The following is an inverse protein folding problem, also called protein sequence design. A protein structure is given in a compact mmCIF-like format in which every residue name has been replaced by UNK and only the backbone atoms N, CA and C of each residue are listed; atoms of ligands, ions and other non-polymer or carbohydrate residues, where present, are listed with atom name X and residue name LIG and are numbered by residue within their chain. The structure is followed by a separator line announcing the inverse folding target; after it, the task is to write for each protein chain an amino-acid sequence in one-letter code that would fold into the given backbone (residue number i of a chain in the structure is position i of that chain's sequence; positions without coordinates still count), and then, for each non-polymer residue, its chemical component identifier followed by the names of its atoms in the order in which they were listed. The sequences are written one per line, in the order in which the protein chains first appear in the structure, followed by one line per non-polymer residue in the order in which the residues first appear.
data_IF_889261605420
#
_entry.id   IF_889261605420
#
_cell.length_a   1.000
_cell.length_b   1.000
_cell.length_c   1.000
_cell.angle_alpha   90.00
_cell.angle_beta   90.00
_cell.angle_gamma   90.00
#
_symmetry.space_group_name_H-M   'P 1'
#
loop_
_entity.id
_entity.type
_entity.pdbx_description
1 polymer ?
#
# COMPACT_ATOMS: atom_id res chain seq x y z
N UNK A 1 -4.05 -3.79 -6.63
CA UNK A 1 -4.98 -2.73 -7.57
C UNK A 1 -7.00 -2.70 -7.19
N UNK A 2 -7.77 -2.26 -7.63
CA UNK A 2 -8.60 -2.61 -7.02
C UNK A 2 -10.06 -2.04 -7.77
N UNK A 3 -11.15 -2.39 -7.91
CA UNK A 3 -12.39 -1.92 -8.95
C UNK A 3 -13.38 -1.09 -7.50
N UNK A 4 -13.61 -0.40 -8.03
CA UNK A 4 -14.26 0.65 -6.91
C UNK A 4 -16.22 0.90 -7.50
N UNK A 5 -16.86 1.97 -7.10
CA UNK A 5 -17.78 2.56 -7.20
C UNK A 5 -18.70 1.68 -8.22
N UNK A 6 -19.29 0.47 -7.97
CA UNK A 6 -19.64 -0.66 -8.39
C UNK A 6 -18.90 -1.00 -9.69
N UNK A 7 -17.85 -1.15 -9.64
CA UNK A 7 -16.91 -1.57 -11.10
C UNK A 7 -17.29 -0.65 -12.08
N UNK A 8 -17.22 0.87 -11.80
CA UNK A 8 -17.18 1.88 -12.49
C UNK A 8 -16.07 2.48 -12.69
N UNK A 9 -15.50 2.39 -11.68
CA UNK A 9 -13.50 2.74 -11.30
C UNK A 9 -12.89 1.67 -11.25
N UNK A 10 -11.46 2.34 -11.70
CA UNK A 10 -10.30 1.24 -11.42
C UNK A 10 -9.13 1.84 -11.13
N UNK A 11 -8.75 1.52 -10.07
CA UNK A 11 -7.85 2.00 -9.17
C UNK A 11 -6.26 1.39 -9.01
N UNK A 12 -4.87 1.99 -9.80
CA UNK A 12 -3.89 1.25 -9.59
C UNK A 12 -2.72 2.43 -8.98
N UNK A 13 -2.09 1.70 -8.08
CA UNK A 13 -1.62 2.07 -7.24
C UNK A 13 0.18 1.92 -8.07
N UNK A 14 1.02 2.91 -7.90
CA UNK A 14 2.34 2.45 -8.30
C UNK A 14 3.30 1.71 -6.73
N UNK A 15 3.69 1.09 -6.68
CA UNK A 15 4.65 0.40 -5.70
C UNK A 15 6.16 1.40 -5.08
N UNK A 16 6.75 2.12 -5.86
CA UNK A 16 7.31 2.87 -5.68
C UNK A 16 7.40 4.36 -6.40
N UNK A 17 8.11 5.38 -6.00
CA UNK A 17 8.54 6.49 -7.00
C UNK A 17 8.31 6.75 -7.99
N UNK A 18 7.94 7.32 -9.22
CA UNK A 18 8.48 7.25 -10.56
C UNK A 18 9.44 8.06 -10.83
N UNK A 19 10.62 8.38 -11.63
CA UNK A 19 11.96 8.73 -11.58
C UNK A 19 11.45 10.18 -11.25
N UNK A 20 10.43 10.84 -12.28
CA UNK A 20 10.25 12.33 -11.79
C UNK A 20 9.61 12.81 -10.42
N UNK A 21 9.07 11.79 -9.83
CA UNK A 21 8.19 11.93 -8.81
C UNK A 21 9.34 11.95 -7.34
N UNK A 22 10.82 11.64 -7.53
CA UNK A 22 11.58 11.90 -6.83
C UNK A 22 12.34 10.54 -5.87
N UNK A 23 13.26 10.41 -5.05
CA UNK A 23 14.30 9.36 -4.48
C UNK A 23 12.83 8.20 -3.96
N UNK A 24 13.10 7.00 -3.89
CA UNK A 24 12.61 6.13 -3.43
C UNK A 24 12.29 6.49 -1.37
N UNK A 25 11.44 5.65 -0.97
CA UNK A 25 11.32 5.51 0.23
C UNK A 25 12.91 5.00 1.22
N UNK A 26 13.70 5.68 2.11
CA UNK A 26 14.42 5.06 2.54
C UNK A 26 14.44 5.22 4.46
N UNK A 27 15.38 4.61 4.81
CA UNK A 27 15.28 4.45 6.39
C UNK A 27 15.13 5.91 7.39
N UNK A 28 15.80 6.80 6.60
CA UNK A 28 16.20 8.44 7.09
C UNK A 28 15.28 9.03 6.13
N UNK A 29 14.18 8.69 5.43
CA UNK A 29 13.50 9.48 4.25
C UNK A 29 12.06 8.72 4.34
N UNK A 30 10.74 9.38 4.96
CA UNK A 30 9.55 9.03 5.00
C UNK A 30 8.89 10.26 3.74
N UNK A 31 7.62 9.64 3.09
CA UNK A 31 6.96 10.37 2.19
C UNK A 31 7.52 10.53 1.28
N UNK A 32 8.31 9.48 0.66
CA UNK A 32 8.44 9.18 -0.65
C UNK A 32 7.10 9.29 -1.40
N UNK A 33 6.86 10.14 -2.52
CA UNK A 33 5.61 10.49 -3.36
C UNK A 33 5.42 9.22 -4.38
N UNK A 34 4.34 8.29 -4.32
CA UNK A 34 3.21 7.51 -5.14
C UNK A 34 2.20 8.06 -5.94
N UNK A 35 2.41 7.56 -7.18
CA UNK A 35 0.76 8.56 -7.50
C UNK A 35 -0.27 6.96 -7.81
N UNK A 36 -1.55 7.49 -7.11
CA UNK A 36 -2.71 6.50 -6.93
C UNK A 36 -3.58 6.80 -8.28
N UNK A 37 -3.70 6.44 -9.47
CA UNK A 37 -4.19 6.81 -10.71
C UNK A 37 -5.91 5.78 -10.68
N UNK A 38 -6.72 6.80 -10.71
CA UNK A 38 -8.39 6.53 -10.82
C UNK A 38 -8.65 6.08 -12.85
N UNK A 39 -8.75 5.25 -13.28
CA UNK A 39 -9.41 5.01 -14.23
C UNK A 39 -10.72 4.73 -14.31
N UNK A 40 -11.34 5.12 -15.84
CA UNK A 40 -12.82 4.81 -16.16
C UNK A 40 -12.58 3.74 -16.37
N UNK A 41 -13.68 2.65 -16.04
CA UNK A 41 -13.70 1.39 -16.83
C UNK A 41 -14.34 1.06 -18.17
N UNK A 42 -15.04 1.59 -18.32
CA UNK A 42 -15.38 1.87 -19.57
C UNK A 42 -14.74 2.33 -20.69
N UNK A 43 -14.19 3.21 -20.91
CA UNK A 43 -13.01 4.20 -21.59
C UNK A 43 -12.14 4.13 -21.41
N UNK A 44 -11.39 3.33 -20.62
CA UNK A 44 -10.34 2.59 -19.89
C UNK A 44 -9.19 4.32 -19.87
N UNK A 45 -9.53 5.79 -19.82
CA UNK A 45 -9.28 6.83 -19.52
C UNK A 45 -8.70 7.45 -17.86
N UNK A 46 -7.28 7.57 -17.92
CA UNK A 46 -7.47 8.06 -16.47
C UNK A 46 -8.40 9.59 -16.41
N UNK A 47 -8.83 9.05 -15.07
CA UNK A 47 -10.03 10.17 -14.81
C UNK A 47 -9.07 11.09 -13.19
N UNK A 48 -8.08 10.76 -12.66
CA UNK A 48 -6.85 11.51 -12.05
C UNK A 48 -6.29 10.61 -11.21
N UNK A 49 -5.38 11.20 -10.92
CA UNK A 49 -4.28 10.93 -9.87
C UNK A 49 -4.26 11.56 -8.88
N UNK A 50 -3.78 10.90 -7.70
CA UNK A 50 -3.81 11.61 -6.20
C UNK A 50 -2.04 10.94 -6.02
N UNK A 51 -1.91 12.08 -5.31
CA UNK A 51 -0.26 11.73 -4.46
C UNK A 51 -0.61 10.97 -3.04
N UNK A 52 0.20 10.08 -3.22
CA UNK A 52 0.46 8.96 -1.62
C UNK A 52 1.42 9.31 -1.20
N UNK A 53 1.51 9.22 -0.19
CA UNK A 53 3.07 9.41 0.62
C UNK A 53 3.53 8.02 1.18
N UNK A 54 4.96 7.45 0.65
CA UNK A 54 4.52 6.29 1.74
C UNK A 54 5.70 6.53 2.46
N UNK A 55 5.43 5.38 3.94
CA UNK A 55 6.43 5.65 5.10
C UNK A 55 7.72 5.45 4.81
N UNK A 56 8.65 5.34 6.11
CA UNK A 56 9.77 5.05 5.69
C UNK A 56 10.37 3.43 5.54
N UNK A 57 11.38 3.08 5.33
CA UNK A 57 11.89 2.15 4.82
C UNK A 57 11.64 1.64 6.63
N UNK A 58 11.73 0.71 7.20
CA UNK A 58 11.47 0.67 8.39
C UNK A 58 12.92 0.25 9.48
N UNK A 59 13.80 -0.39 8.26
CA UNK A 59 15.02 -0.89 9.15
C UNK A 59 15.78 -0.62 7.96
N UNK A 60 17.41 0.08 8.29
CA UNK A 60 18.31 0.39 7.29
C UNK A 60 19.13 -0.99 7.03
N UNK A 61 19.41 -1.11 5.92
CA UNK A 61 19.74 -2.69 5.31
C UNK A 61 21.17 -2.55 6.02
N UNK A 62 21.46 -3.91 5.88
CA UNK A 62 22.86 -4.48 6.60
C UNK A 62 23.55 -5.43 5.33
N UNK A 63 24.39 -5.59 4.75
CA UNK A 63 25.14 -4.36 4.51
C UNK A 63 24.68 -3.21 3.80
N UNK A 64 25.42 -1.97 3.99
CA UNK A 64 24.66 -0.80 3.69
C UNK A 64 24.06 -0.74 2.01
N UNK A 65 24.99 -1.70 0.90
CA UNK A 65 25.02 -2.16 -0.18
C UNK A 65 24.15 -2.82 -0.64
N UNK A 66 23.10 -3.00 0.53
CA UNK A 66 21.98 -4.86 0.51
C UNK A 66 20.82 -4.01 -0.44
N UNK A 67 19.92 -4.56 -0.76
CA UNK A 67 18.29 -4.11 -1.45
C UNK A 67 17.74 -3.83 -0.35
N UNK A 68 17.00 -3.07 -0.54
CA UNK A 68 15.72 -2.25 0.60
C UNK A 68 14.81 -1.65 -0.15
N UNK A 69 13.51 -1.76 -0.19
CA UNK A 69 12.36 -1.76 -1.02
C UNK A 69 11.25 -1.05 0.46
N UNK A 70 10.48 -0.39 0.58
CA UNK A 70 9.52 0.30 0.91
C UNK A 70 8.59 0.85 0.33
N UNK A 71 7.50 -0.10 -0.25
CA UNK A 71 6.21 0.38 -1.77
C UNK A 71 5.14 -0.26 -0.71
N UNK A 72 4.39 0.12 -1.83
CA UNK A 72 2.54 -0.29 -1.71
C UNK A 72 2.67 -1.63 -2.14
N UNK A 73 2.13 -2.50 -1.76
CA UNK A 73 2.32 -3.71 -2.71
C UNK A 73 0.66 -4.39 -3.39
N UNK A 74 -0.43 -3.95 -2.45
CA UNK A 74 -1.84 -3.97 -2.44
C UNK A 74 -2.47 -2.61 -2.31
N UNK A 75 -3.88 -2.99 -2.78
CA UNK A 75 -4.95 -1.48 -2.63
C UNK A 75 -6.24 -2.20 -2.86
N UNK A 76 -7.21 -1.90 -1.78
CA UNK A 76 -8.66 -2.57 -1.80
C UNK A 76 -9.40 -1.56 -1.50
N UNK A 77 -10.41 -1.15 -2.75
CA UNK A 77 -11.83 0.04 -2.11
C UNK A 77 -12.54 -0.54 -1.58
N UNK A 78 -12.52 0.07 -0.18
CA UNK A 78 -13.81 -0.17 1.01
C UNK A 78 -14.77 0.84 0.74
N UNK A 79 -15.42 1.58 -0.32
CA UNK A 79 -16.15 2.45 -0.61
C UNK A 79 -15.93 4.02 -0.17
N UNK A 80 -16.82 4.36 -0.38
CA UNK A 80 -16.63 6.37 0.14
C UNK A 80 -15.56 6.78 0.10
N UNK A 81 -15.02 6.68 -1.30
CA UNK A 81 -13.27 7.13 -1.76
C UNK A 81 -12.63 6.60 -0.97
N UNK A 82 -12.70 5.76 0.00
CA UNK A 82 -11.71 4.67 1.11
C UNK A 82 -11.06 3.51 0.77
N UNK A 83 -10.32 3.37 0.99
CA UNK A 83 -9.42 2.37 1.08
C UNK A 83 -8.60 1.39 2.22
N UNK A 84 -8.34 0.03 2.42
CA UNK A 84 -6.97 -0.43 3.19
C UNK A 84 -5.91 -0.62 2.02
N UNK A 85 -4.52 -0.12 2.22
CA UNK A 85 -3.34 0.03 1.48
C UNK A 85 -2.44 -0.53 2.65
N UNK A 86 -1.70 -1.88 1.88
CA UNK A 86 -0.52 -2.61 2.76
C UNK A 86 1.10 -2.12 2.23
N UNK A 87 1.27 -1.29 2.91
CA UNK A 87 2.75 -0.93 2.91
C UNK A 87 3.78 -2.18 3.26
N UNK A 88 4.98 -3.05 2.94
CA UNK A 88 5.51 -3.60 2.94
C UNK A 88 7.31 -2.98 2.53
N UNK A 89 7.67 -3.05 3.62
CA UNK A 89 9.22 -2.74 3.58
C UNK A 89 10.27 -4.36 4.00
N UNK A 90 11.15 -4.21 2.82
CA UNK A 90 12.32 -5.14 3.13
C UNK A 90 13.42 -4.21 2.85
N UNK A 91 14.54 -4.90 3.80
CA UNK A 91 15.63 -5.17 3.75
C UNK A 91 16.88 -5.79 3.86
N UNK A 92 17.78 -6.15 2.97
CA UNK A 92 18.92 -7.51 3.12
C UNK A 92 19.63 -7.13 4.74
N UNK A 93 19.58 -8.25 5.65
CA UNK A 93 20.23 -8.48 6.96
C UNK A 93 19.11 -8.42 7.85
N UNK A 94 17.66 -8.76 7.77
CA UNK A 94 16.56 -8.65 8.19
C UNK A 94 16.24 -9.95 8.05
N UNK A 95 15.22 -10.65 8.49
CA UNK A 95 14.62 -12.17 8.17
C UNK A 95 13.31 -12.14 8.11
N UNK A 96 12.11 -11.06 8.19
CA UNK A 96 11.30 -10.69 7.60
C UNK A 96 10.74 -9.45 7.28
N UNK A 97 9.97 -9.34 6.76
CA UNK A 97 9.28 -7.99 6.48
C UNK A 97 8.56 -6.81 7.36
N UNK A 98 8.53 -6.34 7.52
CA UNK A 98 7.54 -5.35 7.94
C UNK A 98 6.34 -4.55 7.02
N UNK A 99 4.98 -5.08 7.55
CA UNK A 99 3.96 -4.80 6.77
C UNK A 99 3.14 -3.89 7.52
N UNK A 100 2.68 -2.82 7.12
CA UNK A 100 1.84 -2.09 7.81
C UNK A 100 0.21 -1.92 6.65
N UNK A 101 -0.56 -2.29 7.70
CA UNK A 101 -2.22 -1.99 6.89
C UNK A 101 -2.34 -0.28 7.07
N UNK A 102 -2.83 0.37 6.38
CA UNK A 102 -3.41 1.83 6.35
C UNK A 102 -5.12 2.04 5.80
N UNK A 103 -5.57 2.93 6.53
CA UNK A 103 -6.62 3.63 6.21
C UNK A 103 -6.53 4.61 5.55
N UNK A 104 -6.73 4.40 4.11
CA UNK A 104 -6.90 5.92 3.18
C UNK A 104 -7.88 6.15 2.75
N UNK A 105 -7.78 8.08 2.52
CA UNK A 105 -8.98 8.63 2.29
C UNK A 105 -8.70 9.23 1.27
N UNK A 106 -8.99 9.60 -0.02
CA UNK A 106 -8.74 10.38 -1.28
C UNK A 106 -10.02 11.40 -1.35
N UNK A 107 -10.82 12.04 -0.64
CA UNK A 107 -12.07 12.54 -0.62
C UNK A 107 -11.30 13.94 -0.90
N UNK A 108 -10.42 14.81 -0.26
CA UNK A 108 -9.97 16.13 0.29
C UNK A 108 -8.50 16.06 -0.97
N UNK A 109 -8.23 15.36 -1.21
CA UNK A 109 -7.09 14.86 -2.08
C UNK A 109 -6.90 15.67 -3.10
N UNK A 110 -5.59 16.33 -3.27
CA UNK A 110 -5.47 17.39 -5.06
C UNK A 110 -5.54 16.46 -6.41
N UNK A 111 -6.34 16.72 -7.61
CA UNK A 111 -6.03 15.79 -8.20
C UNK A 111 -4.78 16.30 -9.20
N UNK A 112 -3.32 15.00 -9.31
CA UNK A 112 -2.35 15.59 -9.07
C UNK A 112 -1.81 15.03 -10.92
N UNK A 113 -3.06 14.69 -11.59
CA UNK A 113 -2.43 14.04 -12.99
C UNK A 113 -1.87 15.29 -13.83
N UNK A 114 -1.83 16.37 -13.76
CA UNK A 114 -1.25 17.39 -14.75
C UNK A 114 0.00 17.93 -13.88
N UNK A 115 0.47 17.17 -13.47
CA UNK A 115 1.58 17.42 -12.41
C UNK A 115 2.73 16.69 -13.07
N UNK A 116 3.89 17.13 -13.43
CA UNK A 116 5.17 16.47 -13.85
C UNK A 116 5.75 15.95 -12.77
N UNK A 117 5.90 16.04 -11.71
CA UNK A 117 6.88 15.81 -10.71
C UNK A 117 6.18 16.41 -9.70
N UNK A 118 5.94 15.23 -8.27
CA UNK A 118 5.43 14.99 -7.30
C UNK A 118 6.43 15.78 -6.28
N UNK A 119 7.81 15.34 -6.46
CA UNK A 119 8.57 15.92 -5.43
C UNK A 119 9.03 17.46 -5.40
N UNK A 120 9.37 17.52 -6.90
CA UNK A 120 9.15 19.30 -6.83
C UNK A 120 8.41 20.53 -6.66
N UNK A 121 6.74 19.62 -6.96
CA UNK A 121 6.14 20.49 -6.57
C UNK A 121 5.39 19.97 -4.79
N UNK A 122 5.61 21.31 -4.03
CA UNK A 122 4.58 21.15 -2.82
C UNK A 122 3.08 21.71 -2.79
N UNK A 123 2.63 21.85 -3.56
CA UNK A 123 1.38 22.49 -3.81
C UNK A 123 0.40 21.58 -4.39
N UNK A 124 0.07 20.50 -3.25
CA UNK A 124 -1.19 19.65 -3.38
C UNK A 124 -1.14 18.73 -2.15
N UNK A 125 -3.03 18.81 -2.29
CA UNK A 125 -3.02 17.85 -0.79
C UNK A 125 -2.61 16.69 -1.26
N UNK A 126 -1.92 15.85 -0.78
CA UNK A 126 -1.74 14.47 -0.86
C UNK A 126 -3.00 13.31 0.14
N UNK A 127 -3.16 12.51 0.14
CA UNK A 127 -4.35 11.45 0.19
C UNK A 127 -4.10 11.77 2.22
N UNK A 128 -5.48 11.45 2.90
CA UNK A 128 -5.08 11.47 4.30
C UNK A 128 -4.82 9.61 4.61
N UNK A 129 -4.29 9.38 5.43
CA UNK A 129 -3.53 8.31 6.06
C UNK A 129 -3.37 7.79 7.16
N UNK A 130 -3.88 6.84 8.10
CA UNK A 130 -3.98 6.39 8.83
C UNK A 130 -3.19 4.91 9.57
N UNK A 131 -2.47 4.82 10.22
CA UNK A 131 -2.25 3.37 10.29
C UNK A 131 -3.17 2.43 11.33
N UNK A 132 -3.81 1.07 10.63
CA UNK A 132 -4.26 0.59 11.44
C UNK A 132 -4.28 -0.56 11.90
N UNK A 133 -2.58 -1.11 11.39
CA UNK A 133 -2.42 -2.71 12.43
C UNK A 133 -0.58 -2.37 11.10
N UNK A 134 0.39 -2.89 12.27
CA UNK A 134 1.52 -3.42 11.83
C UNK A 134 2.00 -4.24 12.20
N UNK A 135 1.56 -5.43 11.22
CA UNK A 135 1.83 -6.89 11.64
C UNK A 135 3.28 -7.27 12.31
N UNK A 136 4.34 -6.67 12.40
CA UNK A 136 5.26 -6.93 13.62
C UNK A 136 4.87 -7.25 15.00
N UNK A 137 3.55 -6.56 15.40
CA UNK A 137 3.26 -6.73 16.28
C UNK A 137 2.28 -7.88 16.78
N UNK A 138 2.25 -8.80 15.71
CA UNK A 138 2.13 -10.00 15.78
C UNK A 138 2.79 -11.28 16.47
N UNK A 139 4.50 -11.15 16.38
CA UNK A 139 5.24 -11.35 17.20
C UNK A 139 5.32 -12.92 16.57
N UNK A 140 5.26 -12.46 15.18
CA UNK A 140 5.52 -14.02 14.35
C UNK A 140 6.08 -13.71 12.77
N UNK A 141 6.41 -14.34 12.13
CA UNK A 141 7.47 -14.18 10.96
C UNK A 141 6.29 -13.87 9.69
N UNK A 142 6.09 -13.18 9.04
CA UNK A 142 5.03 -12.54 7.81
C UNK A 142 6.09 -12.31 6.43
N UNK A 143 5.77 -13.37 5.55
CA UNK A 143 6.59 -13.36 4.25
C UNK A 143 5.17 -11.97 3.28
N UNK A 144 5.41 -12.15 1.91
CA UNK A 144 4.81 -10.70 0.98
C UNK A 144 3.92 -10.88 1.17
N UNK A 145 3.06 -10.13 1.63
CA UNK A 145 1.71 -9.73 1.66
C UNK A 145 1.15 -9.23 0.32
N UNK A 146 0.56 -9.81 -0.14
CA UNK A 146 0.71 -9.82 -2.09
C UNK A 146 -0.49 -9.51 -2.18
N UNK A 147 -1.48 -9.79 -1.33
CA UNK A 147 -2.88 -10.10 -1.63
C UNK A 147 -3.93 -9.91 -0.48
N UNK A 148 -4.75 -9.14 -0.71
CA UNK A 148 -6.19 -8.70 0.61
C UNK A 148 -6.92 -8.65 0.06
N UNK A 149 -8.48 -9.02 0.67
CA UNK A 149 -9.72 -9.20 0.30
C UNK A 149 -10.37 -9.52 1.55
N UNK A 150 -11.85 -8.83 1.35
CA UNK A 150 -13.05 -9.10 2.38
C UNK A 150 -13.75 -10.27 2.70
N UNK A 151 -13.18 -11.06 3.69
CA UNK A 151 -14.01 -12.02 4.11
C UNK A 151 -15.71 -12.04 4.16
N UNK A 152 -16.05 -13.33 4.54
CA UNK A 152 -17.20 -13.47 5.17
C UNK A 152 -17.75 -12.53 6.20
N UNK A 153 -18.76 -12.73 6.84
CA UNK A 153 -19.47 -12.12 8.17
C UNK A 153 -19.17 -13.13 9.36
N UNK A 154 -18.47 -13.12 10.26
CA UNK A 154 -17.93 -13.97 11.44
C UNK A 154 -19.22 -13.97 12.27
N UNK A 155 -19.07 -15.10 13.36
CA UNK A 155 -20.55 -14.98 13.54
C UNK A 155 -21.34 -13.91 14.90
N UNK A 156 -20.26 -13.07 15.20
CA UNK A 156 -20.25 -12.21 15.68
C UNK A 156 -20.98 -10.44 14.76
N UNK A 157 -21.28 -10.65 13.79
CA UNK A 157 -21.75 -10.12 12.64
C UNK A 157 -20.36 -8.88 12.04
N UNK A 158 -19.45 -8.65 12.87
CA UNK A 158 -18.20 -8.26 12.10
C UNK A 158 -17.49 -8.28 10.86
N UNK A 159 -16.96 -8.17 9.62
CA UNK A 159 -16.60 -8.54 8.80
C UNK A 159 -15.06 -8.90 8.75
N UNK A 160 -14.84 -9.86 8.35
CA UNK A 160 -13.82 -10.67 7.89
C UNK A 160 -12.23 -9.78 6.97
N UNK A 161 -11.31 -9.86 7.18
CA UNK A 161 -10.25 -9.57 6.15
C UNK A 161 -9.45 -10.50 6.21
N UNK A 162 -9.30 -11.02 4.94
CA UNK A 162 -8.37 -11.77 4.84
C UNK A 162 -6.84 -11.79 3.98
N UNK A 163 -5.92 -11.89 4.52
CA UNK A 163 -4.58 -11.73 3.66
C UNK A 163 -4.06 -12.42 3.10
N UNK A 164 -3.45 -12.83 1.75
CA UNK A 164 -2.22 -13.93 1.26
C UNK A 164 -0.78 -13.53 1.59
N UNK A 165 -0.01 -13.98 1.60
CA UNK A 165 1.85 -14.10 1.97
C UNK A 165 1.76 -15.21 0.10
N UNK A 166 2.52 -14.55 -0.94
CA UNK A 166 3.11 -15.37 -1.65
C UNK A 166 4.93 -15.78 -1.20
N UNK A 167 4.72 -16.83 -1.24
CA UNK A 167 6.65 -17.41 -1.08
C UNK A 167 7.80 -17.04 -2.34
N UNK A 168 7.62 -16.26 -3.37
CA UNK A 168 8.59 -15.86 -4.72
C UNK A 168 8.81 -17.21 -5.01
N UNK A 169 8.47 -18.66 -5.24
CA UNK A 169 9.58 -19.17 -4.92
C UNK A 169 10.07 -19.74 -4.38
N UNK A 170 10.58 -19.23 -3.57
CA UNK A 170 11.89 -19.24 -2.64
C UNK A 170 11.48 -20.16 -1.57
N UNK A 171 12.58 -21.41 -1.26
CA UNK A 171 13.07 -22.29 -0.10
C UNK A 171 11.89 -21.95 1.51
N UNK A 172 12.77 -20.67 1.26
CA UNK A 172 12.99 -19.72 2.94
C UNK A 172 11.48 -19.00 3.09
N UNK A 173 11.01 -18.27 2.08
CA UNK A 173 10.04 -17.87 2.38
C UNK A 173 8.20 -19.16 2.40
N UNK A 174 7.44 -18.32 2.91
CA UNK A 174 6.23 -19.41 3.36
C UNK A 174 4.73 -18.72 2.69
N UNK A 175 4.26 -19.27 2.01
CA UNK A 175 3.09 -18.93 1.66
C UNK A 175 1.69 -18.95 2.77
N UNK A 176 1.28 -17.96 3.37
CA UNK A 176 0.44 -17.69 4.49
C UNK A 176 -0.92 -17.18 4.76
N UNK A 177 -1.86 -17.47 5.16
CA UNK A 177 -3.47 -17.20 5.09
C UNK A 177 -3.28 -16.36 6.20
N UNK A 178 -3.60 -15.28 6.76
CA UNK A 178 -3.92 -14.58 7.53
C UNK A 178 -5.32 -13.96 7.78
N UNK A 179 -6.18 -14.38 8.61
CA UNK A 179 -7.71 -13.44 8.72
C UNK A 179 -7.40 -13.25 10.19
N UNK A 180 -8.15 -12.04 9.68
CA UNK A 180 -8.22 -10.65 11.14
C UNK A 180 -9.94 -10.56 11.07
N UNK A 181 -10.61 -9.96 11.80
CA UNK A 181 -11.74 -9.47 12.15
C UNK A 181 -11.50 -7.81 12.27
N UNK A 182 -12.48 -7.52 11.33
CA UNK A 182 -12.55 -5.77 11.62
C UNK A 182 -13.13 -5.49 12.67
N UNK A 183 -13.25 -4.60 13.05
CA UNK A 183 -13.32 -3.80 14.89
C UNK A 183 -14.51 -2.45 14.07
N UNK A 184 -15.32 -2.18 13.85
CA UNK A 184 -15.97 -1.11 13.40
C UNK A 184 -15.63 0.35 14.35
#
# INVERSE_FOLDING_TARGET
STFADNYKAYYVSMESPLYEDGPVAMFNYKGAPIRVTKFDTRTHKPLAQYAYLLDALAYEQKPSTGFFINGVDEIMAIGNDQFLFIERSFSVGYTQNTIKIFLVDIKDATNVATLSALHLNKNYRPVSKKLLLNLDELNRSIDNIEGMTLGPLLPNGNRSLILIADNNFQLLQKSQVLLFEIIP
#
